data_IF_049274953508
#
_entry.id   IF_049274953508
#
_cell.length_a   1.000
_cell.length_b   1.000
_cell.length_c   1.000
_cell.angle_alpha   90.00
_cell.angle_beta   90.00
_cell.angle_gamma   90.00
#
_symmetry.space_group_name_H-M   'P 1'
#
loop_
_entity.id
_entity.type
_entity.pdbx_description
1 polymer ?
#
# COMPACT_ATOMS: atom_id res chain seq x y z
N UNK A 1 -47.78 -7.96 -51.10
CA UNK A 1 -46.32 -6.98 -51.32
C UNK A 1 -45.75 -6.69 -50.02
N UNK A 2 -45.17 -7.24 -49.38
CA UNK A 2 -44.57 -7.29 -48.18
C UNK A 2 -42.80 -6.86 -48.44
N UNK A 3 -42.38 -5.89 -48.35
CA UNK A 3 -40.95 -5.64 -48.44
C UNK A 3 -40.32 -5.58 -46.77
N UNK A 4 -38.88 -6.74 -47.60
CA UNK A 4 -38.29 -6.89 -46.32
C UNK A 4 -37.41 -6.08 -45.87
N UNK A 5 -37.40 -5.74 -44.18
CA UNK A 5 -36.77 -4.80 -43.77
C UNK A 5 -35.32 -5.64 -43.63
N UNK A 6 -34.51 -4.74 -44.34
CA UNK A 6 -33.29 -5.37 -44.35
C UNK A 6 -32.51 -4.67 -42.81
N UNK A 7 -31.81 -5.15 -41.96
CA UNK A 7 -31.39 -4.71 -40.61
C UNK A 7 -29.61 -4.41 -40.68
N UNK A 8 -29.08 -3.67 -40.56
CA UNK A 8 -27.98 -2.78 -41.01
C UNK A 8 -27.03 -3.80 -39.88
N UNK A 9 -25.95 -4.30 -41.00
CA UNK A 9 -25.04 -5.07 -40.35
C UNK A 9 -23.90 -4.33 -39.37
N UNK A 10 -24.27 -4.81 -38.44
CA UNK A 10 -23.15 -3.76 -37.39
C UNK A 10 -21.47 -4.67 -37.30
N UNK A 11 -20.24 -3.76 -37.57
CA UNK A 11 -19.13 -4.17 -37.92
C UNK A 11 -18.79 -4.25 -36.23
N UNK A 12 -17.79 -5.02 -35.79
CA UNK A 12 -17.43 -5.08 -34.80
C UNK A 12 -16.51 -4.42 -34.94
N UNK A 13 -16.00 -3.39 -34.27
CA UNK A 13 -15.01 -2.32 -33.91
C UNK A 13 -14.01 -3.14 -32.74
N UNK A 14 -12.66 -3.17 -33.56
CA UNK A 14 -11.87 -3.90 -32.09
C UNK A 14 -11.52 -2.53 -31.81
N UNK A 15 -11.57 -2.28 -30.41
CA UNK A 15 -11.59 -1.68 -29.40
C UNK A 15 -10.37 -2.28 -28.88
N UNK A 16 -9.09 -1.55 -29.44
CA UNK A 16 -8.02 -1.62 -28.47
C UNK A 16 -7.62 -1.06 -27.14
N UNK A 17 -7.50 -2.10 -26.19
CA UNK A 17 -7.64 -1.40 -24.65
C UNK A 17 -6.59 -0.39 -24.34
N UNK A 18 -6.89 0.81 -24.15
CA UNK A 18 -6.47 1.69 -23.78
C UNK A 18 -5.44 1.62 -22.70
N UNK A 19 -4.26 1.22 -23.18
CA UNK A 19 -2.95 0.73 -22.38
C UNK A 19 -3.00 0.89 -21.21
N UNK A 20 -3.09 -0.68 -21.02
CA UNK A 20 -2.79 -1.10 -19.19
C UNK A 20 -1.93 -0.84 -18.56
N UNK A 21 -2.56 -0.43 -16.79
CA UNK A 21 -1.17 -0.07 -16.94
C UNK A 21 -0.15 -1.58 -16.42
N UNK A 22 1.17 -0.98 -15.97
CA UNK A 22 2.16 -2.03 -16.51
C UNK A 22 2.38 -3.17 -14.74
N UNK A 23 1.27 -1.93 -13.66
CA UNK A 23 1.55 -2.63 -12.24
C UNK A 23 -0.12 -3.25 -12.17
N UNK A 24 -0.92 -3.55 -12.78
CA UNK A 24 -2.49 -3.96 -12.83
C UNK A 24 -2.35 -4.95 -12.18
N UNK A 25 -1.87 -5.68 -11.81
CA UNK A 25 -1.71 -7.41 -11.69
C UNK A 25 -1.15 -6.85 -9.69
N UNK A 26 -0.29 -6.04 -9.56
CA UNK A 26 0.22 -5.85 -8.49
C UNK A 26 -0.82 -4.79 -7.55
N UNK A 27 -1.38 -3.76 -7.85
CA UNK A 27 -2.20 -2.39 -7.88
C UNK A 27 -3.54 -3.49 -7.35
N UNK A 28 -4.05 -4.27 -8.45
CA UNK A 28 -5.19 -5.33 -7.71
C UNK A 28 -4.81 -6.08 -6.44
N UNK A 29 -3.47 -6.95 -6.60
CA UNK A 29 -3.20 -6.97 -5.04
C UNK A 29 -3.14 -6.45 -3.43
N UNK A 30 -2.87 -5.06 -4.07
CA UNK A 30 -2.71 -3.81 -2.89
C UNK A 30 -3.60 -3.66 -2.23
N UNK A 31 -4.58 -3.33 -3.30
CA UNK A 31 -6.60 -3.17 -2.99
C UNK A 31 -6.79 -4.15 -2.46
N UNK A 32 -6.22 -4.82 -1.97
CA UNK A 32 -6.91 -6.18 -1.36
C UNK A 32 -6.45 -6.56 -0.12
N UNK A 33 -5.32 -5.33 0.25
CA UNK A 33 -4.83 -5.23 1.88
C UNK A 33 -6.12 -4.19 2.27
N UNK A 34 -6.45 -5.25 3.20
CA UNK A 34 -7.53 -5.03 4.33
C UNK A 34 -7.10 -3.97 5.52
N UNK A 35 -5.80 -4.59 6.22
CA UNK A 35 -5.43 -4.51 7.25
C UNK A 35 -3.93 -4.78 7.85
N UNK A 36 -3.17 -3.76 8.10
CA UNK A 36 -1.49 -4.39 8.23
C UNK A 36 -1.49 -4.10 10.25
N UNK A 37 -0.93 -5.16 10.75
CA UNK A 37 -0.74 -5.09 12.33
C UNK A 37 1.01 -5.50 12.15
N UNK A 38 1.48 -4.66 13.53
CA UNK A 38 2.99 -5.27 14.53
C UNK A 38 2.69 -5.20 15.34
N UNK A 39 2.11 -6.55 15.75
CA UNK A 39 2.29 -7.14 17.20
C UNK A 39 3.33 -7.40 17.87
N UNK A 40 4.06 -8.33 17.16
CA UNK A 40 5.44 -8.55 17.44
C UNK A 40 6.78 -8.32 17.41
N UNK A 41 7.95 -8.30 17.80
CA UNK A 41 9.21 -8.55 17.09
C UNK A 41 9.88 -9.89 17.29
N UNK A 42 10.76 -10.37 17.05
CA UNK A 42 11.62 -11.16 16.67
C UNK A 42 13.17 -10.96 16.55
N UNK A 43 13.87 -11.80 17.42
CA UNK A 43 15.32 -11.46 17.00
C UNK A 43 16.14 -12.84 16.60
N UNK A 44 16.43 -12.46 15.69
CA UNK A 44 17.36 -13.92 14.67
C UNK A 44 18.63 -13.17 14.85
N UNK A 45 19.37 -13.82 15.20
CA UNK A 45 21.25 -13.54 15.26
C UNK A 45 21.46 -12.46 15.57
N UNK A 46 20.50 -12.16 16.61
CA UNK A 46 21.03 -10.35 16.99
C UNK A 46 20.60 -9.73 16.29
N UNK A 47 19.60 -9.71 15.48
CA UNK A 47 18.73 -8.73 14.23
C UNK A 47 17.57 -9.05 15.13
N UNK A 48 16.79 -7.73 15.60
CA UNK A 48 14.97 -7.46 15.60
C UNK A 48 14.74 -6.97 14.21
N UNK A 49 13.57 -8.33 13.89
CA UNK A 49 12.74 -8.14 12.83
C UNK A 49 11.21 -7.84 13.48
N UNK A 50 10.40 -6.71 12.66
CA UNK A 50 9.04 -6.90 13.07
C UNK A 50 7.97 -7.66 12.04
N UNK A 51 7.58 -8.25 13.27
CA UNK A 51 6.48 -9.14 12.75
C UNK A 51 5.52 -8.46 12.18
N UNK A 52 5.23 -8.14 10.74
CA UNK A 52 3.97 -7.58 9.99
C UNK A 52 3.31 -8.74 9.57
N UNK A 53 1.73 -8.92 10.04
CA UNK A 53 0.70 -9.17 9.81
C UNK A 53 -0.37 -8.81 8.77
N UNK A 54 -0.82 -9.52 7.87
CA UNK A 54 -1.24 -8.67 6.65
C UNK A 54 -2.75 -9.19 6.47
N UNK A 55 -3.75 -8.49 6.56
CA UNK A 55 -4.84 -9.62 6.16
C UNK A 55 -5.18 -8.89 5.06
N UNK A 56 -6.10 -9.87 4.34
CA UNK A 56 -6.63 -9.20 2.91
C UNK A 56 -8.17 -9.51 2.72
N UNK A 57 -8.91 -8.70 2.54
CA UNK A 57 -10.01 -8.49 1.74
C UNK A 57 -10.27 -10.05 1.13
N UNK A 58 -11.77 -11.00 2.01
CA UNK A 58 -12.23 -12.17 1.65
C UNK A 58 -13.24 -11.64 0.81
N UNK A 59 -13.93 -10.30 0.63
CA UNK A 59 -14.64 -9.93 -0.87
C UNK A 59 -14.05 -9.95 -2.39
N UNK A 60 -14.67 -10.48 -2.93
CA UNK A 60 -14.15 -10.34 -4.49
C UNK A 60 -15.21 -9.31 -4.96
N UNK A 61 -15.19 -8.54 -4.51
CA UNK A 61 -15.92 -7.36 -4.51
C UNK A 61 -15.19 -5.82 -4.42
N UNK A 62 -14.60 -5.31 -5.24
CA UNK A 62 -13.90 -4.27 -4.47
C UNK A 62 -14.52 -3.45 -3.50
N UNK A 63 -14.02 -3.84 -2.27
CA UNK A 63 -14.83 -2.52 -1.06
C UNK A 63 -14.16 -1.25 -1.31
N UNK A 64 -14.87 -0.65 -2.01
CA UNK A 64 -14.50 0.85 -2.14
C UNK A 64 -14.24 1.78 -1.03
N UNK A 65 -13.00 1.97 -0.38
CA UNK A 65 -12.46 2.25 0.99
C UNK A 65 -13.56 3.81 1.20
N UNK A 66 -14.65 4.16 1.58
CA UNK A 66 -15.54 4.92 1.39
C UNK A 66 -14.60 6.30 1.77
N UNK A 67 -14.66 7.34 0.84
CA UNK A 67 -14.32 8.30 1.04
C UNK A 67 -15.53 9.34 1.72
N UNK A 68 -14.82 9.55 2.54
CA UNK A 68 -15.41 11.18 3.60
C UNK A 68 -15.02 11.96 2.86
N UNK A 69 -15.60 12.42 2.11
CA UNK A 69 -15.20 13.85 1.47
C UNK A 69 -15.08 14.84 2.21
N UNK A 70 -13.87 15.46 2.84
CA UNK A 70 -13.68 16.64 3.75
C UNK A 70 -12.96 17.59 2.45
N UNK A 71 -14.02 18.28 1.74
CA UNK A 71 -13.30 19.50 0.64
C UNK A 71 -13.35 20.36 1.94
N UNK A 72 -11.83 20.66 1.98
CA UNK A 72 -11.01 22.20 2.37
C UNK A 72 -9.55 21.86 2.52
N UNK A 73 -9.09 22.87 1.69
CA UNK A 73 -8.01 22.87 1.77
C UNK A 73 -7.21 23.55 3.55
N UNK A 74 -6.34 22.29 3.41
CA UNK A 74 -5.32 22.50 4.49
C UNK A 74 -6.25 21.60 5.80
N UNK A 75 -6.07 19.94 5.12
CA UNK A 75 -6.87 19.00 6.32
C UNK A 75 -5.49 18.06 6.33
N UNK A 76 -5.20 17.92 8.25
CA UNK A 76 -4.40 17.46 9.15
C UNK A 76 -4.14 15.73 8.48
N UNK A 77 -3.57 15.30 7.80
CA UNK A 77 -3.84 13.77 7.53
C UNK A 77 -4.34 12.66 8.79
N UNK A 78 -5.78 12.66 9.00
CA UNK A 78 -6.64 12.11 9.63
C UNK A 78 -6.59 10.88 9.94
N UNK A 79 -5.96 10.09 10.74
CA UNK A 79 -5.96 8.82 10.87
C UNK A 79 -6.73 8.22 10.36
N UNK A 80 -6.74 7.16 9.99
CA UNK A 80 -7.55 5.92 9.30
C UNK A 80 -8.56 5.82 10.59
N UNK A 81 -10.07 5.78 10.61
CA UNK A 81 -10.33 5.16 11.60
C UNK A 81 -10.28 3.55 11.33
N UNK A 82 -10.16 2.82 11.99
CA UNK A 82 -10.16 1.25 12.16
C UNK A 82 -11.63 1.12 12.16
N UNK A 83 -11.58 0.20 10.95
CA UNK A 83 -12.96 -0.03 11.19
C UNK A 83 -13.66 -1.28 11.96
N UNK A 84 -14.91 -0.97 12.65
CA UNK A 84 -14.75 -1.62 14.15
C UNK A 84 -14.63 -3.25 14.01
N UNK A 85 -14.07 -3.95 14.45
CA UNK A 85 -14.14 -5.26 15.09
C UNK A 85 -14.89 -6.32 14.28
N UNK A 86 -14.41 -7.08 13.16
CA UNK A 86 -15.28 -8.73 13.30
C UNK A 86 -14.29 -9.19 14.12
N UNK A 87 -14.56 -10.79 14.16
CA UNK A 87 -14.38 -11.70 14.88
C UNK A 87 -12.26 -11.95 15.10
N UNK A 88 -11.59 -12.09 15.71
CA UNK A 88 -10.09 -12.66 15.82
C UNK A 88 -10.10 -13.47 14.39
N UNK A 89 -9.76 -12.81 13.54
CA UNK A 89 -9.37 -13.65 12.35
C UNK A 89 -7.81 -14.01 11.85
N UNK A 90 -7.29 -14.64 11.98
CA UNK A 90 -5.76 -15.17 11.36
C UNK A 90 -5.16 -14.35 10.07
N UNK A 91 -4.20 -13.74 10.44
CA UNK A 91 -3.45 -12.92 8.86
C UNK A 91 -3.19 -14.07 8.10
N UNK A 92 -3.63 -13.35 6.68
CA UNK A 92 -3.43 -14.06 5.85
C UNK A 92 -2.48 -14.62 4.94
N UNK A 93 -1.21 -13.68 5.55
CA UNK A 93 0.13 -14.14 5.54
C UNK A 93 1.05 -13.08 6.54
N UNK A 94 2.27 -13.77 6.96
CA UNK A 94 2.81 -13.06 7.70
C UNK A 94 4.57 -12.44 7.29
N UNK A 95 4.92 -11.50 7.84
CA UNK A 95 5.84 -10.81 7.01
C UNK A 95 7.52 -10.50 7.66
N UNK A 96 8.44 -10.86 8.00
CA UNK A 96 9.80 -10.14 8.78
C UNK A 96 10.58 -9.27 8.33
N UNK A 97 10.65 -7.85 8.69
CA UNK A 97 11.09 -6.79 8.06
C UNK A 97 12.41 -5.87 9.59
N UNK A 98 13.43 -5.98 8.73
CA UNK A 98 14.04 -5.31 10.05
C UNK A 98 13.35 -3.69 9.68
N UNK A 99 14.00 -2.90 10.93
CA UNK A 99 13.46 -1.50 10.79
C UNK A 99 14.25 -0.89 9.47
N UNK A 100 15.51 -1.13 9.21
CA UNK A 100 16.15 -0.79 8.01
C UNK A 100 15.33 -0.95 6.83
N UNK A 101 14.56 -1.98 6.64
CA UNK A 101 13.87 -1.92 5.35
C UNK A 101 12.70 -1.13 5.43
N UNK A 102 12.09 -0.93 6.49
CA UNK A 102 10.97 0.16 6.11
C UNK A 102 11.52 1.61 5.81
N UNK A 103 12.95 1.66 6.54
CA UNK A 103 13.66 3.42 5.96
C UNK A 103 13.99 3.50 4.77
N UNK A 104 14.64 2.10 3.99
CA UNK A 104 14.98 1.90 2.50
C UNK A 104 13.65 2.35 1.75
N UNK A 105 12.23 1.49 2.13
CA UNK A 105 11.05 1.78 1.74
C UNK A 105 10.78 2.90 1.70
N UNK A 106 10.52 4.04 2.39
CA UNK A 106 10.43 5.10 2.66
C UNK A 106 11.27 6.33 2.29
N UNK A 107 12.88 5.82 1.92
CA UNK A 107 13.40 6.37 0.94
C UNK A 107 13.38 6.35 -0.58
N UNK A 108 12.68 5.43 -0.97
CA UNK A 108 12.94 5.07 -2.11
C UNK A 108 11.47 5.74 -2.81
N UNK A 109 10.45 5.83 -1.92
CA UNK A 109 8.49 6.24 -2.08
C UNK A 109 8.98 7.75 -2.15
N UNK A 110 10.04 8.46 -1.46
CA UNK A 110 10.32 9.65 -0.84
C UNK A 110 11.04 10.46 -2.27
N UNK A 111 12.29 9.71 -2.36
CA UNK A 111 12.87 10.02 -4.09
C UNK A 111 12.27 10.24 -5.40
N UNK A 112 11.26 9.14 -5.17
CA UNK A 112 10.34 9.25 -6.29
C UNK A 112 9.20 10.25 -6.43
N UNK A 113 8.84 10.41 -5.00
CA UNK A 113 7.45 11.79 -5.12
C UNK A 113 8.26 12.93 -5.63
N UNK A 114 9.55 13.04 -4.96
CA UNK A 114 10.10 14.11 -4.79
C UNK A 114 10.58 14.64 -6.01
N UNK A 115 11.32 13.46 -7.25
CA UNK A 115 11.65 13.58 -8.37
C UNK A 115 10.73 14.13 -9.42
N UNK A 116 9.19 13.97 -9.00
CA UNK A 116 8.55 14.51 -9.27
C UNK A 116 7.53 15.98 -9.11
N UNK A 117 8.42 16.84 -8.29
CA UNK A 117 8.06 18.15 -7.36
C UNK A 117 8.00 18.77 -8.70
N UNK A 118 8.86 18.76 -9.86
CA UNK A 118 8.36 19.52 -11.11
C UNK A 118 7.31 19.21 -12.06
N UNK A 119 6.32 18.25 -11.64
CA UNK A 119 5.05 18.33 -12.52
C UNK A 119 3.81 18.36 -11.54
N UNK A 120 2.82 19.41 -11.73
CA UNK A 120 1.62 19.56 -11.19
C UNK A 120 0.82 18.31 -10.53
N UNK A 121 1.28 17.44 -10.80
CA UNK A 121 0.71 16.03 -10.60
C UNK A 121 -0.02 15.57 -9.09
N UNK A 122 -1.63 15.74 -9.18
CA UNK A 122 -2.52 15.63 -7.81
C UNK A 122 -1.78 14.60 -7.08
N UNK A 123 -0.95 13.28 -8.03
CA UNK A 123 -1.09 12.27 -6.88
C UNK A 123 0.16 12.61 -6.02
N UNK A 124 1.18 13.34 -6.92
CA UNK A 124 2.56 13.45 -6.67
C UNK A 124 2.68 14.49 -5.42
N UNK A 125 1.29 15.57 -5.80
CA UNK A 125 1.55 16.43 -4.26
C UNK A 125 1.32 15.89 -2.98
N UNK A 126 0.05 14.57 -2.89
CA UNK A 126 -0.39 14.12 -1.95
C UNK A 126 0.93 13.49 -1.00
N UNK A 127 1.51 12.61 -1.92
CA UNK A 127 2.77 12.44 -1.43
C UNK A 127 3.86 13.04 -0.94
N UNK A 128 3.85 14.10 -1.73
CA UNK A 128 4.47 15.31 -0.91
C UNK A 128 4.44 15.58 0.35
N UNK A 129 3.13 15.95 0.48
CA UNK A 129 2.02 16.10 1.95
C UNK A 129 2.43 14.98 2.82
N UNK A 130 2.45 14.20 2.55
CA UNK A 130 2.86 12.70 3.46
C UNK A 130 3.91 12.67 4.00
N UNK A 131 5.25 12.65 3.02
CA UNK A 131 6.37 12.84 3.27
C UNK A 131 6.96 14.20 4.13
N UNK A 132 6.27 14.94 3.97
CA UNK A 132 6.68 16.52 4.75
C UNK A 132 6.41 16.95 6.29
N UNK A 133 4.72 16.34 6.32
CA UNK A 133 4.06 16.58 7.74
C UNK A 133 4.20 15.23 8.60
N UNK A 134 3.91 13.89 7.86
CA UNK A 134 3.17 13.05 8.67
C UNK A 134 4.68 12.74 9.76
N UNK A 135 4.43 12.44 11.29
CA UNK A 135 5.32 12.25 12.20
C UNK A 135 5.78 10.59 12.19
N UNK A 136 4.44 10.03 11.87
CA UNK A 136 4.53 7.92 11.14
C UNK A 136 5.29 7.44 10.50
N UNK A 137 6.60 8.16 10.51
CA UNK A 137 7.79 7.84 9.51
C UNK A 137 9.26 7.39 9.96
N UNK A 138 9.36 6.57 9.72
CA UNK A 138 10.84 5.35 9.85
C UNK A 138 11.61 6.55 9.84
N UNK A 139 11.98 7.39 10.14
CA UNK A 139 13.38 8.72 10.03
C UNK A 139 14.99 8.08 10.53
N UNK A 140 15.61 7.99 10.59
CA UNK A 140 16.62 7.97 11.19
C UNK A 140 16.74 8.54 12.65
N UNK A 141 16.11 9.35 12.88
CA UNK A 141 15.81 10.31 14.32
C UNK A 141 15.50 9.24 15.09
N UNK A 142 14.36 8.47 15.14
CA UNK A 142 13.69 7.67 15.79
C UNK A 142 14.14 6.08 16.04
N UNK A 143 15.50 5.64 15.06
CA UNK A 143 15.95 4.92 16.07
C UNK A 143 16.41 5.10 17.49
N UNK A 144 16.66 6.53 17.72
CA UNK A 144 17.06 6.65 18.96
C UNK A 144 15.69 6.93 19.80
N UNK A 145 14.23 6.35 19.38
CA UNK A 145 12.98 6.20 20.19
C UNK A 145 13.52 4.74 21.28
N UNK A 146 12.94 5.09 22.50
CA UNK A 146 13.42 4.02 23.77
C UNK A 146 12.50 2.67 23.63
N UNK A 147 11.30 2.67 23.11
CA UNK A 147 10.43 2.12 23.25
C UNK A 147 10.40 0.74 21.87
N UNK A 148 10.32 -0.11 21.78
CA UNK A 148 9.77 -1.15 20.61
C UNK A 148 8.20 -1.32 20.44
N UNK A 149 7.62 -0.69 21.23
CA UNK A 149 6.26 -0.59 21.29
C UNK A 149 5.96 0.47 19.97
N UNK A 150 6.42 1.86 20.31
CA UNK A 150 6.32 2.78 19.71
C UNK A 150 6.83 2.68 18.68
N UNK A 151 7.77 1.68 17.68
CA UNK A 151 8.31 1.92 16.72
C UNK A 151 7.20 0.55 16.23
N UNK A 152 6.91 -0.24 17.15
CA UNK A 152 6.10 -1.38 15.93
C UNK A 152 4.41 -0.11 15.81
N UNK A 153 4.24 0.41 16.82
CA UNK A 153 2.52 1.33 16.19
C UNK A 153 3.17 2.26 15.38
N UNK A 154 4.02 3.18 14.68
CA UNK A 154 4.22 4.37 14.12
C UNK A 154 4.75 2.76 12.74
N UNK A 155 5.78 1.75 12.58
CA UNK A 155 5.43 1.42 11.72
C UNK A 155 4.00 0.86 10.91
N UNK A 156 3.21 -0.01 11.60
CA UNK A 156 2.48 -0.17 11.42
C UNK A 156 1.66 0.66 10.72
N UNK A 157 1.35 1.90 11.56
CA UNK A 157 0.68 3.62 10.92
C UNK A 157 1.30 3.79 9.52
N UNK A 158 2.63 3.58 9.26
CA UNK A 158 3.36 4.02 8.19
C UNK A 158 2.73 3.34 7.31
N UNK A 159 2.95 1.70 7.14
CA UNK A 159 2.38 1.24 6.11
C UNK A 159 0.82 1.07 5.80
N UNK A 160 0.30 1.31 6.48
CA UNK A 160 -1.57 1.48 6.49
C UNK A 160 -1.72 2.94 5.83
N UNK A 161 -0.97 3.96 6.05
CA UNK A 161 -0.70 5.23 5.19
C UNK A 161 -0.14 5.06 3.80
N UNK A 162 0.41 4.27 3.54
CA UNK A 162 1.28 3.97 2.49
C UNK A 162 0.40 3.18 1.80
N UNK A 163 -0.52 1.77 1.92
CA UNK A 163 -1.09 0.82 1.03
C UNK A 163 -2.53 1.99 1.04
N UNK A 164 -2.93 2.93 1.83
CA UNK A 164 -3.93 4.01 1.29
C UNK A 164 -3.93 4.61 0.43
N UNK A 165 -2.65 5.36 0.44
CA UNK A 165 -2.61 6.14 -0.76
C UNK A 165 -1.73 5.61 -2.16
N UNK A 166 -1.25 4.33 -2.05
CA UNK A 166 -1.26 3.40 -3.17
C UNK A 166 -2.97 3.15 -3.98
N UNK A 167 -3.53 2.94 -2.82
CA UNK A 167 -4.99 2.37 -3.14
C UNK A 167 -6.23 3.43 -3.58
N UNK A 168 -6.03 4.54 -3.21
CA UNK A 168 -6.52 5.91 -3.19
C UNK A 168 -5.92 6.19 -4.75
N UNK A 169 -4.81 5.69 -5.24
CA UNK A 169 -4.78 5.85 -6.98
C UNK A 169 -5.83 5.88 -7.82
N UNK A 170 -5.86 7.20 -8.03
CA UNK A 170 -6.83 6.75 -9.57
C UNK A 170 -7.25 6.49 -10.39
N UNK A 171 -8.77 5.58 -10.20
CA UNK A 171 -9.54 5.23 -10.92
C UNK A 171 -10.07 7.05 -11.58
N UNK A 172 -10.08 7.94 -10.53
CA UNK A 172 -10.16 9.52 -10.48
C UNK A 172 -9.31 10.80 -11.34
N UNK A 173 -8.61 10.32 -11.98
CA UNK A 173 -7.64 10.71 -13.02
C UNK A 173 -8.77 11.31 -14.17
N UNK A 174 -9.17 12.68 -14.27
CA UNK A 174 -9.89 13.11 -15.36
C UNK A 174 -8.62 12.40 -16.46
N UNK A 175 -9.53 11.99 -17.60
CA UNK A 175 -8.83 11.15 -19.06
C UNK A 175 -8.23 11.96 -19.31
N UNK A 176 -7.63 13.97 -19.18
CA UNK A 176 -7.23 14.45 -19.58
C UNK A 176 -5.81 14.96 -19.06
N UNK A 177 -6.00 14.27 -18.05
CA UNK A 177 -4.48 14.22 -16.87
C UNK A 177 -3.43 13.31 -17.46
N UNK A 178 -2.49 13.38 -18.08
CA UNK A 178 -1.26 12.39 -18.13
C UNK A 178 -0.92 11.89 -16.91
N UNK A 179 -1.09 10.47 -17.12
CA UNK A 179 -0.94 9.28 -16.38
C UNK A 179 0.31 9.66 -15.52
N UNK A 180 0.49 9.63 -13.98
CA UNK A 180 1.55 9.71 -13.67
C UNK A 180 2.69 8.09 -13.72
N UNK A 181 3.76 8.09 -14.44
CA UNK A 181 4.29 7.32 -14.99
C UNK A 181 5.05 6.46 -13.40
N UNK A 182 5.28 7.35 -12.74
CA UNK A 182 5.92 7.02 -10.82
C UNK A 182 5.23 6.53 -10.31
N UNK A 183 3.65 6.51 -10.80
CA UNK A 183 2.33 5.82 -9.89
C UNK A 183 2.39 4.99 -10.25
N UNK A 184 2.64 4.01 -11.27
CA UNK A 184 3.00 2.24 -11.72
C UNK A 184 4.12 1.53 -10.82
N UNK A 185 5.41 3.03 -10.56
CA UNK A 185 6.84 2.68 -9.91
C UNK A 185 6.42 2.28 -8.35
N UNK A 186 6.08 2.88 -8.06
CA UNK A 186 5.65 2.91 -6.66
C UNK A 186 4.81 1.84 -6.28
N UNK A 187 3.44 1.59 -7.04
CA UNK A 187 2.85 0.48 -6.56
C UNK A 187 3.88 -0.85 -7.21
N UNK A 188 5.26 -1.02 -7.86
CA UNK A 188 6.01 -1.94 -7.51
C UNK A 188 7.10 -2.32 -6.47
N UNK A 189 7.49 -1.13 -5.89
CA UNK A 189 8.16 -1.18 -4.86
C UNK A 189 7.56 -1.73 -3.56
N UNK A 190 6.01 -0.99 -3.61
CA UNK A 190 5.36 -0.99 -2.10
C UNK A 190 4.92 -2.83 -2.14
N UNK A 191 4.70 -2.94 -3.47
CA UNK A 191 4.28 -4.65 -3.61
C UNK A 191 5.17 -5.56 -3.63
N UNK A 192 6.62 -5.10 -4.06
CA UNK A 192 7.66 -6.12 -3.62
C UNK A 192 8.24 -6.16 -2.40
N UNK A 193 8.23 -4.66 -1.81
CA UNK A 193 7.64 -5.25 0.22
C UNK A 193 7.09 -5.58 0.84
N UNK A 194 5.85 -5.92 -0.53
CA UNK A 194 4.36 -6.71 0.32
C UNK A 194 4.03 -8.49 0.09
N UNK A 195 5.48 -8.63 -1.18
CA UNK A 195 5.27 -9.66 -1.63
C UNK A 195 5.91 -11.03 -0.84
N UNK A 196 5.51 -12.13 -0.58
CA UNK A 196 5.42 -12.98 0.33
C UNK A 196 7.23 -13.34 -0.42
N UNK A 197 7.91 -13.59 0.19
CA UNK A 197 9.32 -14.48 -0.30
C UNK A 197 9.06 -15.89 0.20
N UNK A 198 9.22 -16.64 -0.77
CA UNK A 198 9.61 -17.86 -0.87
C UNK A 198 10.22 -18.53 0.30
N UNK A 199 9.67 -19.58 1.20
CA UNK A 199 10.47 -19.95 2.54
C UNK A 199 11.65 -20.03 2.76
N UNK A 200 12.60 -20.18 1.78
CA UNK A 200 14.05 -20.30 2.14
C UNK A 200 14.88 -18.97 2.36
N UNK A 201 13.84 -17.80 2.36
CA UNK A 201 14.00 -16.24 2.39
C UNK A 201 13.77 -16.28 4.12
N UNK A 202 12.64 -16.85 4.44
CA UNK A 202 11.91 -16.66 5.79
C UNK A 202 12.49 -17.35 6.81
N UNK A 203 13.17 -17.06 7.88
CA UNK A 203 13.57 -17.57 9.06
C UNK A 203 11.86 -18.23 9.70
N UNK A 204 11.98 -19.63 9.59
CA UNK A 204 10.75 -20.72 10.15
C UNK A 204 10.78 -20.49 11.28
N UNK A 205 9.46 -20.05 11.58
CA UNK A 205 8.60 -19.98 12.92
C UNK A 205 8.59 -21.00 13.87
N UNK A 206 8.66 -22.39 13.65
CA UNK A 206 8.47 -23.53 14.41
C UNK A 206 9.52 -24.16 14.92
N UNK A 207 10.84 -23.50 15.42
CA UNK A 207 11.96 -24.40 15.67
C UNK A 207 12.70 -23.72 16.73
N UNK A 208 11.92 -22.60 17.51
CA UNK A 208 12.41 -22.13 18.53
C UNK A 208 11.49 -21.85 19.78
N UNK A 209 11.82 -22.74 20.38
CA UNK A 209 11.16 -23.38 22.02
C UNK A 209 12.55 -22.84 22.65
N UNK A 210 12.51 -21.31 22.35
CA UNK A 210 13.32 -20.80 23.89
C UNK A 210 13.66 -19.41 23.28
N UNK A 211 12.58 -18.69 23.14
CA UNK A 211 12.77 -17.27 23.07
C UNK A 211 12.07 -16.35 24.27
N UNK A 212 12.62 -15.53 24.65
CA UNK A 212 12.10 -14.26 25.70
C UNK A 212 11.60 -13.39 24.90
N UNK A 213 9.87 -13.17 24.92
CA UNK A 213 9.19 -12.31 24.51
C UNK A 213 9.35 -11.21 25.26
N UNK A 214 10.51 -9.88 24.74
CA UNK A 214 10.55 -8.64 25.76
C UNK A 214 9.75 -7.79 24.79
#
# INVERSE_FOLDING_TARGET
MLTESSIPLLNRIATEPIRQRKSHAELAFLRRVEKIEIEETMEIEGVTFYVMNIYMSQSRIPTVIQKKHAMGENVPYTRPTPRKSEAPRDPDFRMLHRFSDFELLRAQLWAMADSETRRSCGFCKTWNSFFSSNSAQPKFRTKLMPSTDFRREMLAQFMTMVIYLISDMPANQPATHRRCEIGDDMVDVVYQFLRPKARAQQPEPHRLSGFTRR
#
